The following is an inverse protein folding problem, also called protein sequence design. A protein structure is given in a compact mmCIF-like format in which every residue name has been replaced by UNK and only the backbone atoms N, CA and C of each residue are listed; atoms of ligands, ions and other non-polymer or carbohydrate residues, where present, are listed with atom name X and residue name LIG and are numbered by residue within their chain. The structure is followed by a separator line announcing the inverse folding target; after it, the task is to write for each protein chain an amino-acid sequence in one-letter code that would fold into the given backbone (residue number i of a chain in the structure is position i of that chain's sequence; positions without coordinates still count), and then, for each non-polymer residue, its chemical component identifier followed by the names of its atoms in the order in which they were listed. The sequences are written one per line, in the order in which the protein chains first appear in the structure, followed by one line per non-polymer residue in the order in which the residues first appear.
data_IF_684819852789
#
_entry.id   IF_684819852789
#
_cell.length_a   1.000
_cell.length_b   1.000
_cell.length_c   1.000
_cell.angle_alpha   90.00
_cell.angle_beta   90.00
_cell.angle_gamma   90.00
#
_symmetry.space_group_name_H-M   'P 1'
#
loop_
_entity.id
_entity.type
_entity.pdbx_description
1 polymer ?
#
# COMPACT_ATOMS: atom_id res chain seq x y z
N UNK A 1 9.59 80.25 24.44
CA UNK A 1 10.01 79.32 24.27
C UNK A 1 8.82 78.49 25.01
N UNK A 2 7.39 77.78 24.18
CA UNK A 2 6.19 77.21 24.52
C UNK A 2 6.42 75.77 24.21
N UNK A 3 6.29 75.35 25.75
CA UNK A 3 6.55 73.21 25.56
C UNK A 3 4.97 72.45 25.58
N UNK A 4 4.79 72.07 24.45
CA UNK A 4 3.68 71.04 24.49
C UNK A 4 4.17 69.98 25.08
N UNK A 5 2.91 69.41 26.07
CA UNK A 5 2.90 68.78 26.87
C UNK A 5 1.71 67.25 25.89
N UNK A 6 2.56 66.28 25.37
CA UNK A 6 1.60 65.45 24.58
C UNK A 6 1.19 64.28 26.10
N UNK A 7 -0.25 64.47 26.06
CA UNK A 7 -1.25 63.63 26.74
C UNK A 7 -1.39 61.93 25.81
N UNK A 8 -0.93 60.95 26.15
CA UNK A 8 -0.56 59.99 25.77
C UNK A 8 -2.00 59.05 26.80
N UNK A 9 -2.98 58.91 25.47
CA UNK A 9 -3.93 58.38 26.32
C UNK A 9 -4.10 57.03 25.93
N UNK A 10 -4.02 55.69 27.04
CA UNK A 10 -3.28 54.64 26.63
C UNK A 10 -4.84 53.88 27.01
N UNK A 11 -5.36 53.75 25.79
CA UNK A 11 -6.32 52.65 25.68
C UNK A 11 -6.18 51.15 25.44
N UNK A 12 -6.60 50.76 26.90
CA UNK A 12 -6.81 49.21 26.92
C UNK A 12 -7.51 48.08 26.22
N UNK A 13 -6.84 47.85 25.23
CA UNK A 13 -7.94 46.62 24.28
C UNK A 13 -8.31 45.98 24.95
N UNK A 14 -8.89 45.20 25.26
CA UNK A 14 -9.49 44.14 26.18
C UNK A 14 -9.63 43.15 25.36
N UNK A 15 -8.28 42.12 24.72
CA UNK A 15 -8.80 41.01 23.73
C UNK A 15 -9.46 39.95 24.73
N UNK A 16 -10.89 39.90 24.05
CA UNK A 16 -11.84 38.66 24.54
C UNK A 16 -11.15 37.70 23.52
N UNK A 17 -10.52 36.78 23.69
CA UNK A 17 -10.04 35.56 23.15
C UNK A 17 -11.40 34.55 23.50
N UNK A 18 -12.01 34.79 22.25
CA UNK A 18 -13.04 33.96 21.88
C UNK A 18 -12.67 32.44 21.81
N UNK A 19 -12.63 31.23 22.52
CA UNK A 19 -11.89 30.16 22.24
C UNK A 19 -12.60 29.34 21.12
N UNK A 20 -12.22 30.24 19.90
CA UNK A 20 -12.67 29.19 18.95
C UNK A 20 -12.22 27.64 18.81
N UNK A 21 -12.91 26.49 18.97
CA UNK A 21 -12.04 25.29 18.59
C UNK A 21 -11.55 24.97 17.37
N UNK A 22 -10.20 25.20 17.26
CA UNK A 22 -9.48 25.00 15.95
C UNK A 22 -9.94 23.62 15.92
N UNK A 23 -10.93 23.56 14.89
CA UNK A 23 -10.90 21.64 14.53
C UNK A 23 -10.10 21.28 13.69
N UNK A 24 -9.14 20.29 14.27
CA UNK A 24 -8.18 19.76 14.03
C UNK A 24 -8.76 19.26 12.37
N UNK A 25 -8.55 19.57 11.34
CA UNK A 25 -8.43 18.70 10.06
C UNK A 25 -7.64 17.46 10.26
N UNK A 26 -8.36 16.35 10.38
CA UNK A 26 -7.85 15.35 10.69
C UNK A 26 -7.33 14.77 9.12
N UNK A 27 -6.26 14.51 8.57
CA UNK A 27 -5.33 14.45 7.45
C UNK A 27 -6.56 13.12 7.32
N UNK A 28 -6.82 12.85 5.49
CA UNK A 28 -7.74 11.50 5.31
C UNK A 28 -6.85 10.61 5.55
N UNK A 29 -7.75 9.17 5.85
CA UNK A 29 -7.01 8.00 5.65
C UNK A 29 -7.43 7.72 4.48
N UNK A 30 -6.38 6.30 3.64
CA UNK A 30 -6.84 5.68 2.30
C UNK A 30 -6.53 4.36 3.09
N UNK A 31 -7.98 3.79 2.65
CA UNK A 31 -7.92 2.01 2.72
C UNK A 31 -8.42 1.42 1.97
N UNK A 32 -8.12 0.06 1.71
CA UNK A 32 -8.32 -0.84 0.59
C UNK A 32 -8.86 -2.11 0.97
N UNK A 33 -9.87 -2.44 0.53
CA UNK A 33 -10.31 -3.80 1.02
C UNK A 33 -10.78 -4.60 -0.91
N UNK A 34 -10.10 -5.85 -0.71
CA UNK A 34 -10.26 -6.73 -1.46
C UNK A 34 -11.29 -7.93 -1.33
N UNK A 35 -12.07 -8.23 -1.58
CA UNK A 35 -13.64 -9.51 -1.37
C UNK A 35 -12.88 -10.60 -2.40
N UNK A 36 -12.74 -11.60 -2.12
CA UNK A 36 -12.19 -12.58 -3.47
C UNK A 36 -13.23 -13.67 -3.16
N UNK A 37 -13.86 -14.10 -4.32
CA UNK A 37 -14.66 -15.33 -4.60
C UNK A 37 -13.61 -16.20 -5.27
N UNK A 38 -13.31 -17.22 -5.57
CA UNK A 38 -12.16 -18.52 -6.33
C UNK A 38 -10.96 -17.45 -6.51
N UNK A 39 -10.72 -17.26 -7.55
CA UNK A 39 -9.72 -16.79 -8.41
C UNK A 39 -9.53 -15.48 -8.89
N UNK A 40 -11.03 -14.65 -8.23
CA UNK A 40 -11.34 -13.39 -8.96
C UNK A 40 -11.38 -12.72 -8.11
N UNK A 41 -12.12 -11.43 -7.59
CA UNK A 41 -12.64 -10.71 -6.85
C UNK A 41 -12.77 -8.94 -7.02
N UNK A 42 -13.37 -8.63 -6.26
CA UNK A 42 -13.32 -7.02 -6.26
C UNK A 42 -12.73 -6.56 -5.37
N UNK A 43 -11.54 -5.39 -5.41
CA UNK A 43 -10.92 -4.53 -4.82
C UNK A 43 -11.86 -3.37 -4.76
N UNK A 44 -12.03 -2.42 -3.68
CA UNK A 44 -12.36 -1.36 -3.55
C UNK A 44 -11.31 -0.48 -2.77
N UNK A 45 -11.22 1.17 -3.08
CA UNK A 45 -10.83 2.24 -2.55
C UNK A 45 -10.99 3.20 -1.77
N UNK A 46 -11.19 2.99 -0.49
CA UNK A 46 -11.54 4.17 0.06
C UNK A 46 -11.06 5.33 0.81
N UNK A 47 -11.64 6.69 0.95
CA UNK A 47 -10.83 7.50 1.74
C UNK A 47 -11.83 7.86 2.80
N UNK A 48 -10.92 8.44 3.87
CA UNK A 48 -11.71 8.35 4.94
C UNK A 48 -11.05 9.67 5.63
N UNK A 49 -12.39 10.75 5.62
CA UNK A 49 -11.87 12.55 6.29
C UNK A 49 -13.11 13.19 7.08
N UNK A 50 -13.02 13.86 8.40
CA UNK A 50 -13.70 14.21 9.33
C UNK A 50 -14.82 13.29 9.54
N UNK A 51 -14.74 11.63 9.89
CA UNK A 51 -15.39 10.64 10.20
C UNK A 51 -16.55 9.95 8.77
N UNK A 52 -16.24 10.94 7.70
CA UNK A 52 -16.73 10.32 6.46
C UNK A 52 -16.15 9.81 5.65
N UNK A 53 -16.30 8.30 5.28
CA UNK A 53 -15.95 7.23 4.24
C UNK A 53 -16.63 7.34 2.97
N UNK A 54 -15.59 7.59 2.10
CA UNK A 54 -16.11 7.69 0.56
C UNK A 54 -15.21 6.53 -0.34
N UNK A 55 -15.79 6.09 -1.00
CA UNK A 55 -15.45 4.97 -2.46
C UNK A 55 -14.87 6.23 -3.57
N UNK A 56 -13.87 5.80 -3.35
CA UNK A 56 -12.60 6.15 -4.55
C UNK A 56 -12.93 5.56 -5.91
N UNK A 57 -12.65 4.53 -5.73
CA UNK A 57 -11.92 3.55 -6.98
C UNK A 57 -13.12 2.26 -6.65
N UNK A 58 -13.60 1.61 -7.46
CA UNK A 58 -14.05 0.12 -7.76
C UNK A 58 -13.41 -0.59 -9.01
N UNK A 59 -12.89 -1.89 -8.72
CA UNK A 59 -12.56 -2.48 -10.02
C UNK A 59 -12.54 -3.79 -9.88
N UNK A 60 -12.23 -4.72 -10.58
CA UNK A 60 -12.32 -6.15 -11.05
C UNK A 60 -10.48 -6.64 -10.33
N UNK A 61 -10.66 -7.55 -9.01
CA UNK A 61 -8.91 -7.98 -8.74
C UNK A 61 -9.12 -9.40 -9.57
N UNK A 62 -7.77 -10.05 -9.69
CA UNK A 62 -7.21 -11.15 -9.73
C UNK A 62 -6.67 -11.40 -8.37
N UNK A 63 -6.40 -12.92 -8.49
CA UNK A 63 -5.83 -13.09 -6.51
C UNK A 63 -5.19 -14.20 -7.37
N UNK A 64 -4.38 -14.93 -6.18
CA UNK A 64 -4.04 -16.23 -6.18
C UNK A 64 -5.10 -17.37 -6.89
N UNK A 65 -4.26 -17.92 -7.49
CA UNK A 65 -4.71 -19.26 -8.52
C UNK A 65 -4.96 -20.47 -7.39
N UNK A 66 -5.47 -20.06 -6.70
CA UNK A 66 -5.90 -21.22 -5.71
C UNK A 66 -6.49 -20.36 -4.59
N UNK A 67 -6.89 -19.36 -4.63
CA UNK A 67 -7.66 -18.25 -3.56
C UNK A 67 -7.01 -17.75 -2.70
N UNK A 68 -7.49 -17.57 -1.87
CA UNK A 68 -7.25 -16.78 -0.53
C UNK A 68 -6.83 -17.93 0.50
N UNK A 69 -6.20 -17.33 1.81
CA UNK A 69 -5.98 -18.33 2.42
C UNK A 69 -5.34 -17.60 4.57
N UNK A 70 -5.91 -17.60 5.07
CA UNK A 70 -5.09 -17.11 6.53
C UNK A 70 -3.97 -18.28 6.91
N UNK A 71 -3.94 -18.85 6.30
CA UNK A 71 -2.86 -20.58 6.43
C UNK A 71 -2.26 -19.95 4.90
N UNK A 72 -1.33 -18.81 5.18
CA UNK A 72 -0.53 -18.48 3.12
C UNK A 72 0.80 -19.76 3.54
N UNK A 73 1.56 -20.08 2.72
CA UNK A 73 2.40 -21.03 2.43
C UNK A 73 3.08 -20.30 0.57
N UNK A 74 4.47 -20.85 1.01
CA UNK A 74 5.40 -20.46 -0.01
C UNK A 74 5.17 -21.52 -0.77
N UNK A 75 4.90 -20.96 -2.24
CA UNK A 75 4.77 -21.66 -3.17
C UNK A 75 3.06 -22.30 -3.44
N UNK A 76 2.24 -22.20 -2.47
CA UNK A 76 0.33 -22.80 -2.13
C UNK A 76 -0.09 -22.25 -3.72
N UNK A 77 0.04 -20.88 -4.11
CA UNK A 77 -0.25 -20.13 -4.79
C UNK A 77 -1.66 -19.67 -4.64
N UNK A 78 -1.80 -19.00 -3.33
CA UNK A 78 -2.93 -18.29 -2.34
C UNK A 78 -2.36 -16.97 -2.02
N UNK A 79 -3.38 -16.17 -2.00
CA UNK A 79 -2.78 -14.63 -1.80
C UNK A 79 -3.39 -14.80 -0.08
N UNK A 80 -2.81 -14.06 0.84
CA UNK A 80 -2.50 -14.04 2.32
C UNK A 80 -4.43 -13.43 2.80
N UNK A 81 -4.80 -14.06 3.76
CA UNK A 81 -6.30 -13.04 4.46
C UNK A 81 -5.60 -12.50 5.28
N UNK A 82 -5.97 -11.20 5.12
CA UNK A 82 -5.49 -10.28 6.61
C UNK A 82 -5.85 -8.55 6.16
N UNK A 83 -4.94 -8.17 7.22
CA UNK A 83 -4.77 -6.49 7.18
C UNK A 83 -3.14 -6.25 6.91
N UNK A 84 -3.15 -5.89 5.73
CA UNK A 84 -1.25 -5.36 5.66
C UNK A 84 -1.64 -3.56 5.36
N UNK A 85 0.04 -3.67 5.69
CA UNK A 85 0.41 -1.74 4.53
C UNK A 85 0.71 -1.68 3.90
N UNK A 86 0.47 -0.50 2.86
CA UNK A 86 1.48 -0.32 1.79
C UNK A 86 2.05 0.67 2.09
N UNK A 87 3.46 0.66 2.28
CA UNK A 87 4.30 1.44 2.85
C UNK A 87 5.49 2.25 1.54
N UNK A 88 5.65 1.20 0.15
CA UNK A 88 6.64 1.46 -0.88
C UNK A 88 6.35 0.64 -1.83
N UNK A 89 6.25 0.89 -3.34
CA UNK A 89 5.88 0.98 -4.32
C UNK A 89 7.08 0.69 -5.41
N UNK A 90 7.60 -0.25 -6.58
CA UNK A 90 8.10 -0.36 -7.42
C UNK A 90 7.85 -0.27 -8.76
N UNK A 91 8.81 -0.37 -10.32
CA UNK A 91 8.09 -0.45 -11.18
C UNK A 91 8.77 -0.23 -12.21
N UNK A 92 8.66 -0.16 -14.07
CA UNK A 92 9.49 -0.36 -14.96
C UNK A 92 9.08 1.16 -15.17
N UNK A 93 7.79 1.53 -14.92
CA UNK A 93 7.26 2.88 -15.36
C UNK A 93 7.27 3.76 -13.91
N UNK A 94 7.29 5.25 -13.67
CA UNK A 94 7.11 6.31 -12.66
C UNK A 94 5.80 6.63 -12.91
N UNK A 95 4.32 6.36 -11.80
CA UNK A 95 3.27 6.46 -11.77
C UNK A 95 3.32 8.37 -12.18
N UNK A 96 2.46 8.86 -12.38
CA UNK A 96 2.61 10.22 -12.58
C UNK A 96 1.66 10.97 -11.01
N UNK A 97 1.63 10.55 -10.36
CA UNK A 97 1.29 10.37 -8.75
C UNK A 97 1.33 9.44 -8.00
N UNK A 98 2.35 9.76 -7.21
CA UNK A 98 2.72 8.32 -6.11
C UNK A 98 3.47 9.31 -4.90
N UNK A 99 2.50 8.95 -3.22
CA UNK A 99 2.85 9.49 -2.26
C UNK A 99 3.59 8.78 -1.15
N UNK A 100 4.14 7.74 -2.10
CA UNK A 100 4.71 6.81 -1.09
C UNK A 100 6.38 6.51 -1.96
N UNK A 101 7.58 5.83 -1.03
CA UNK A 101 8.65 5.40 -1.64
C UNK A 101 8.46 4.62 -2.49
N UNK A 102 8.96 5.36 -3.77
CA UNK A 102 8.54 4.11 -5.27
C UNK A 102 10.08 4.11 -6.07
N UNK A 103 10.34 3.32 -6.48
CA UNK A 103 11.47 2.76 -7.09
C UNK A 103 11.37 2.07 -8.31
N UNK A 104 11.58 3.27 -9.50
CA UNK A 104 11.62 2.98 -10.69
C UNK A 104 12.78 1.41 -11.20
N UNK A 105 12.11 0.47 -11.79
CA UNK A 105 13.26 -0.69 -11.82
C UNK A 105 14.30 -0.08 -12.93
N UNK A 106 15.69 -0.97 -12.56
CA UNK A 106 16.64 -1.01 -13.39
C UNK A 106 16.61 -2.54 -14.08
N UNK A 107 17.49 -2.80 -14.24
CA UNK A 107 17.74 -4.25 -14.89
C UNK A 107 18.00 -5.73 -13.98
N UNK A 108 18.31 -5.38 -12.81
CA UNK A 108 18.69 -6.63 -12.19
C UNK A 108 18.37 -6.97 -10.46
N UNK A 109 17.26 -6.25 -10.50
CA UNK A 109 16.46 -6.05 -9.09
C UNK A 109 15.31 -7.42 -9.03
N UNK A 110 15.32 -8.32 -8.31
CA UNK A 110 14.96 -9.35 -7.70
C UNK A 110 14.31 -9.32 -6.19
N UNK A 111 13.19 -10.32 -6.10
CA UNK A 111 13.01 -10.83 -4.70
C UNK A 111 12.89 -12.14 -4.73
N UNK A 112 14.03 -12.09 -3.53
CA UNK A 112 14.25 -13.11 -2.84
C UNK A 112 12.75 -14.38 -2.82
N UNK A 113 12.45 -15.47 -3.33
CA UNK A 113 11.77 -16.36 -2.75
C UNK A 113 12.42 -17.75 -2.17
N UNK A 114 13.72 -17.72 -1.94
CA UNK A 114 14.34 -19.63 -1.54
C UNK A 114 14.23 -19.60 0.01
N UNK A 115 13.44 -20.12 0.28
CA UNK A 115 13.12 -20.16 1.90
C UNK A 115 14.53 -20.71 2.72
N UNK A 116 15.32 -21.03 2.07
CA UNK A 116 16.86 -21.35 2.56
C UNK A 116 17.94 -20.09 2.57
N UNK A 117 17.50 -19.34 1.43
CA UNK A 117 18.22 -18.04 1.96
C UNK A 117 17.87 -17.03 2.96
N UNK A 118 19.32 -16.06 3.55
CA UNK A 118 19.22 -15.47 4.70
C UNK A 118 18.37 -14.15 4.08
N UNK A 119 18.44 -14.02 2.70
CA UNK A 119 18.08 -12.86 1.91
C UNK A 119 16.03 -13.39 2.08
N UNK A 120 15.54 -14.45 2.71
CA UNK A 120 13.79 -14.60 2.07
C UNK A 120 13.55 -13.40 2.03
N UNK A 121 12.25 -13.48 1.15
CA UNK A 121 11.50 -12.21 1.08
C UNK A 121 11.98 -11.12 1.51
N UNK A 122 13.42 -10.67 0.57
CA UNK A 122 13.70 -9.49 0.60
C UNK A 122 14.09 -9.29 -1.08
N UNK A 123 14.14 -7.46 -1.20
CA UNK A 123 14.68 -7.20 -2.48
C UNK A 123 15.68 -7.12 -2.12
N UNK A 124 16.77 -7.30 -3.79
CA UNK A 124 17.88 -7.65 -3.54
C UNK A 124 18.29 -6.85 -5.36
N UNK A 125 19.58 -6.66 -5.39
CA UNK A 125 20.30 -6.10 -6.51
C UNK A 125 21.52 -6.83 -6.93
N UNK A 126 22.40 -7.07 -8.22
CA UNK A 126 23.43 -7.62 -8.14
C UNK A 126 24.32 -7.26 -7.51
N UNK A 127 24.86 -6.34 -6.67
CA UNK A 127 25.50 -5.62 -6.10
C UNK A 127 25.34 -6.39 -4.63
N UNK A 128 24.22 -6.74 -3.90
CA UNK A 128 23.83 -7.79 -3.06
C UNK A 128 25.00 -9.04 -2.96
N UNK A 129 25.39 -9.28 -1.63
CA UNK A 129 26.92 -10.01 -1.57
C UNK A 129 26.51 -10.50 0.07
N UNK A 130 26.71 -11.77 0.27
CA UNK A 130 26.78 -12.92 -0.47
C UNK A 130 25.88 -12.99 -1.53
N UNK A 131 25.30 -13.80 -1.91
CA UNK A 131 24.67 -14.33 -2.94
C UNK A 131 24.40 -15.90 -2.42
N UNK A 132 23.12 -15.84 -1.58
CA UNK A 132 22.98 -16.98 -0.73
C UNK A 132 21.89 -18.07 -1.19
N UNK A 133 21.03 -17.51 -2.26
CA UNK A 133 19.29 -18.00 -2.93
C UNK A 133 19.76 -18.38 -4.29
N UNK A 134 19.37 -19.69 -4.30
CA UNK A 134 18.99 -20.55 -5.20
C UNK A 134 17.74 -20.03 -6.74
N UNK A 135 16.58 -19.53 -5.81
CA UNK A 135 15.56 -18.60 -6.31
C UNK A 135 15.46 -17.54 -5.88
N UNK A 136 14.51 -16.11 -7.16
CA UNK A 136 14.56 -15.27 -6.76
C UNK A 136 13.14 -14.88 -8.07
N UNK A 137 12.27 -14.22 -7.56
CA UNK A 137 11.46 -13.38 -8.81
C UNK A 137 12.41 -12.23 -9.24
N UNK A 138 12.41 -12.07 -10.53
CA UNK A 138 13.13 -11.36 -11.54
C UNK A 138 12.09 -9.97 -11.92
N UNK A 139 12.26 -9.36 -10.59
CA UNK A 139 11.36 -7.99 -10.78
C UNK A 139 10.99 -7.55 -11.88
N UNK A 140 12.32 -7.22 -12.31
CA UNK A 140 13.09 -6.34 -13.57
C UNK A 140 12.35 -6.72 -14.98
N UNK A 141 12.05 -7.75 -15.36
CA UNK A 141 11.50 -8.72 -16.65
C UNK A 141 9.87 -8.80 -16.71
N UNK A 142 9.35 -8.53 -15.63
CA UNK A 142 7.71 -8.91 -15.51
C UNK A 142 7.35 -7.80 -16.15
N UNK A 143 7.02 -7.34 -17.26
CA UNK A 143 7.13 -5.81 -18.19
C UNK A 143 5.76 -5.40 -18.42
N UNK A 144 4.85 -6.50 -18.56
CA UNK A 144 3.21 -6.05 -18.00
C UNK A 144 2.95 -6.16 -16.50
N UNK A 145 2.74 -7.24 -15.85
CA UNK A 145 2.58 -7.36 -14.51
C UNK A 145 3.31 -6.09 -13.48
N UNK A 146 4.60 -5.35 -13.55
CA UNK A 146 5.55 -4.97 -12.97
C UNK A 146 5.93 -3.80 -13.31
N UNK A 147 4.51 -2.85 -14.39
CA UNK A 147 5.01 -2.06 -14.11
C UNK A 147 4.59 -1.04 -14.03
N UNK A 148 3.40 -1.15 -12.47
CA UNK A 148 3.44 -0.21 -11.84
C UNK A 148 2.94 -1.56 -10.41
N UNK A 149 3.40 -1.27 -9.22
CA UNK A 149 3.53 -2.05 -8.29
C UNK A 149 3.35 -1.29 -6.88
N UNK A 150 2.85 -2.01 -6.04
CA UNK A 150 2.91 -1.53 -4.59
C UNK A 150 2.96 -2.78 -3.54
N UNK A 151 3.97 -2.71 -2.91
CA UNK A 151 4.32 -3.55 -1.82
C UNK A 151 3.01 -4.29 -0.71
N UNK A 152 2.80 -4.93 -0.96
CA UNK A 152 1.64 -5.31 0.63
C UNK A 152 2.79 -5.93 1.42
N UNK A 153 2.53 -5.39 2.67
CA UNK A 153 3.94 -5.70 3.20
C UNK A 153 3.67 -7.04 4.29
N UNK A 154 3.21 -7.99 3.77
CA UNK A 154 2.88 -9.30 4.67
C UNK A 154 4.21 -10.16 4.38
N UNK A 155 4.52 -10.49 5.83
CA UNK A 155 5.63 -11.10 6.03
C UNK A 155 6.97 -10.45 5.74
N UNK A 156 6.59 -9.67 5.99
CA UNK A 156 8.29 -8.15 5.43
C UNK A 156 8.90 -7.86 7.14
N UNK A 157 8.12 -7.44 8.24
CA UNK A 157 8.78 -7.04 9.32
C UNK A 157 9.35 -7.78 10.11
N UNK A 158 8.62 -9.32 10.07
CA UNK A 158 9.27 -10.34 11.27
C UNK A 158 8.98 -11.08 10.30
N UNK A 159 9.73 -11.80 9.09
CA UNK A 159 9.99 -12.58 8.17
C UNK A 159 9.86 -14.09 8.76
N UNK A 160 9.08 -14.64 8.63
CA UNK A 160 9.00 -16.28 8.66
C UNK A 160 9.32 -16.96 7.46
N UNK A 161 10.19 -17.79 7.44
CA UNK A 161 10.75 -18.64 6.54
C UNK A 161 9.21 -19.43 5.95
N UNK A 162 9.19 -19.72 4.68
CA UNK A 162 8.44 -20.29 4.25
C UNK A 162 6.73 -20.02 4.58
N UNK A 163 6.57 -18.86 5.24
CA UNK A 163 5.28 -18.62 5.42
C UNK A 163 4.56 -17.70 4.12
N UNK A 164 5.42 -17.55 2.71
CA UNK A 164 5.32 -16.48 1.56
C UNK A 164 5.84 -15.81 1.38
N UNK A 165 6.27 -15.09 0.29
CA UNK A 165 6.93 -14.09 -0.27
C UNK A 165 6.54 -13.35 -1.69
N UNK A 166 7.01 -11.78 -1.53
CA UNK A 166 6.94 -11.44 -2.91
C UNK A 166 5.19 -11.12 -2.84
N UNK A 167 4.59 -10.56 -2.30
CA UNK A 167 3.36 -10.10 -1.92
C UNK A 167 2.91 -8.84 -2.61
N UNK A 168 2.82 -8.69 -3.96
CA UNK A 168 2.44 -7.48 -4.27
C UNK A 168 0.91 -7.27 -4.69
N UNK A 169 0.58 -5.90 -5.02
CA UNK A 169 -0.72 -5.08 -6.20
C UNK A 169 0.03 -4.59 -7.01
N UNK A 170 -0.19 -5.06 -8.58
CA UNK A 170 0.36 -4.73 -9.86
C UNK A 170 -0.63 -5.03 -10.86
N UNK A 171 -0.07 -4.30 -12.26
CA UNK A 171 -0.69 -4.67 -13.09
C UNK A 171 -1.78 -5.94 -13.85
N UNK A 172 -2.50 -6.20 -14.49
CA UNK A 172 -3.45 -7.90 -14.54
C UNK A 172 -2.65 -8.14 -16.29
N UNK A 173 -2.69 -9.16 -15.80
CA UNK A 173 -2.46 -10.48 -17.41
C UNK A 173 -3.74 -10.96 -17.23
N UNK A 174 -4.59 -10.41 -16.90
CA UNK A 174 -6.42 -11.03 -17.24
C UNK A 174 -6.11 -12.46 -16.63
N UNK A 175 -5.78 -12.92 -15.82
CA UNK A 175 -5.41 -14.34 -14.93
C UNK A 175 -4.80 -14.39 -14.09
N UNK A 176 -5.34 -15.41 -13.20
CA UNK A 176 -4.72 -15.58 -11.74
C UNK A 176 -3.50 -15.82 -11.48
N UNK A 177 -3.20 -14.78 -10.35
CA UNK A 177 -1.60 -15.02 -9.56
C UNK A 177 -0.96 -15.86 -9.15
N UNK A 178 0.40 -15.79 -8.40
CA UNK A 178 0.59 -16.93 -7.40
C UNK A 178 0.16 -16.22 -6.06
N UNK A 179 -0.29 -15.64 -5.68
CA UNK A 179 0.05 -14.71 -4.28
C UNK A 179 -1.08 -13.49 -4.64
N UNK A 180 -0.43 -12.50 -5.51
CA UNK A 180 -0.06 -11.51 -5.57
C UNK A 180 -1.77 -11.11 -5.76
N UNK A 181 -2.35 -9.85 -5.74
CA UNK A 181 -3.42 -9.16 -6.46
C UNK A 181 -3.20 -8.44 -7.43
N UNK A 182 -4.00 -8.59 -8.59
CA UNK A 182 -3.87 -7.70 -9.72
C UNK A 182 -4.88 -6.81 -10.57
N UNK A 183 -4.83 -6.12 -10.86
CA UNK A 183 -5.89 -5.02 -11.25
C UNK A 183 -5.49 -4.29 -12.58
N UNK A 184 -6.63 -4.02 -13.62
CA UNK A 184 -6.21 -3.03 -14.93
C UNK A 184 -5.07 -2.47 -14.68
N UNK A 185 -4.28 -1.80 -15.52
CA UNK A 185 -3.23 -0.89 -15.45
C UNK A 185 -3.80 0.59 -15.10
N UNK A 186 -4.97 0.89 -15.83
CA UNK A 186 -5.13 2.30 -15.30
C UNK A 186 -6.07 2.51 -14.06
N UNK A 187 -6.72 1.39 -13.19
CA UNK A 187 -7.03 1.22 -11.88
C UNK A 187 -5.54 1.15 -11.15
N UNK A 188 -4.34 0.67 -11.14
CA UNK A 188 -3.42 0.61 -10.53
C UNK A 188 -2.36 1.76 -10.75
N UNK A 189 -2.64 2.95 -11.89
CA UNK A 189 -2.10 3.96 -12.03
C UNK A 189 -3.14 4.91 -11.15
N UNK A 190 -4.34 4.98 -10.73
CA UNK A 190 -5.29 5.67 -9.61
C UNK A 190 -4.76 5.29 -8.93
N UNK A 191 -4.79 4.03 -8.18
CA UNK A 191 -4.52 3.18 -6.97
C UNK A 191 -3.45 4.10 -6.12
N UNK A 192 -1.82 4.03 -6.84
CA UNK A 192 -0.59 4.69 -6.36
C UNK A 192 -1.00 6.18 -6.34
N UNK A 193 -1.71 6.55 -6.98
CA UNK A 193 -2.23 8.34 -6.50
C UNK A 193 -2.79 8.49 -5.59
N UNK A 194 -3.93 7.61 -4.69
CA UNK A 194 -5.17 7.71 -4.10
C UNK A 194 -3.94 6.91 -2.13
N UNK A 195 -2.93 5.87 -2.75
CA UNK A 195 -2.00 5.90 -1.49
C UNK A 195 -1.23 6.65 -1.05
N UNK A 196 -0.98 6.66 0.18
CA UNK A 196 -0.18 8.00 1.40
C UNK A 196 0.18 6.55 2.46
N UNK A 197 1.23 7.36 3.26
CA UNK A 197 1.44 6.53 4.61
C UNK A 197 0.45 6.45 5.20
N UNK A 198 0.59 4.98 5.88
CA UNK A 198 -0.76 4.69 7.03
C UNK A 198 -1.92 4.28 6.10
N UNK A 199 -1.60 4.10 4.68
CA UNK A 199 -2.55 3.14 3.82
C UNK A 199 -2.21 1.64 4.33
N UNK A 200 -3.52 1.11 4.50
CA UNK A 200 -3.79 -0.30 4.78
C UNK A 200 -4.67 -0.78 3.78
N UNK A 201 -4.30 -2.32 3.63
CA UNK A 201 -5.30 -2.97 2.48
C UNK A 201 -5.51 -4.41 3.29
N UNK A 202 -6.94 -4.68 3.21
CA UNK A 202 -7.66 -5.77 3.89
C UNK A 202 -7.81 -6.62 2.91
N UNK A 203 -7.53 -8.07 2.76
CA UNK A 203 -8.07 -9.09 1.97
C UNK A 203 -8.28 -10.02 3.13
N UNK A 204 -9.81 -10.80 1.98
CA UNK A 204 -10.82 -11.86 2.46
C UNK A 204 -11.53 -12.44 1.54
N UNK A 205 -11.64 -13.72 1.78
CA UNK A 205 -12.28 -14.22 0.28
C UNK A 205 -13.74 -14.58 0.80
N UNK A 206 -14.25 -13.65 1.61
CA UNK A 206 -15.60 -13.09 1.69
C UNK A 206 -15.86 -12.04 2.77
N UNK A 207 -17.41 -11.42 2.48
CA UNK A 207 -17.90 -10.11 2.54
C UNK A 207 -17.57 -10.26 4.78
N UNK A 208 -18.38 -11.46 4.92
CA UNK A 208 -18.22 -11.46 6.55
C UNK A 208 -16.97 -11.71 6.98
N UNK A 209 -16.25 -12.94 6.01
CA UNK A 209 -14.45 -12.33 6.98
C UNK A 209 -13.98 -11.00 7.13
N UNK A 210 -14.07 -9.93 6.24
CA UNK A 210 -13.78 -8.70 5.81
C UNK A 210 -14.39 -8.08 7.19
N UNK A 211 -15.07 -7.64 7.05
CA UNK A 211 -16.37 -7.51 8.07
C UNK A 211 -15.58 -7.55 10.09
N UNK A 212 -14.97 -8.69 9.90
CA UNK A 212 -14.19 -9.47 11.11
C UNK A 212 -13.13 -9.08 11.12
N UNK A 213 -12.65 -8.45 9.74
CA UNK A 213 -11.23 -7.89 9.86
C UNK A 213 -10.68 -6.42 10.34
N UNK A 214 -11.90 -5.68 9.84
CA UNK A 214 -11.82 -4.26 9.50
C UNK A 214 -12.30 -3.73 11.00
N UNK A 215 -12.82 -4.24 12.29
CA UNK A 215 -13.84 -4.12 12.98
C UNK A 215 -12.69 -3.49 14.44
#
# INVERSE_FOLDING_TARGET
MQRYLFSVCLLFFVLVCGSNGISQCQAATTEIEVVASGTTGTLVVYSTANGTRQELLRTQAYVGRNGCSVDKREGDGKTPVGVYEIRRGFGLATPPVVNIAYTKLADDEKWVDDVASARYNQWVTKDTTPVDWKSAEDVSKETVAYKYVAVIEYNTDKIVKGAGSAIFLHCTQDKPTSGCISVPEEAMVKILGFIQPGTRIAIAGSDAELKSLTK
#
